data_IF_719076341600
#
_entry.id   IF_719076341600
#
_cell.length_a   1.000
_cell.length_b   1.000
_cell.length_c   1.000
_cell.angle_alpha   90.00
_cell.angle_beta   90.00
_cell.angle_gamma   90.00
#
_symmetry.space_group_name_H-M   'P 1'
#
loop_
_entity.id
_entity.type
_entity.pdbx_description
1 polymer ?
#
# COMPACT_ATOMS: atom_id res chain seq x y z
N UNK A 1 14.83 27.56 -24.62
CA UNK A 1 14.62 27.28 -23.34
C UNK A 1 13.95 25.98 -23.80
N UNK A 2 13.84 24.55 -23.22
CA UNK A 2 12.87 23.99 -22.95
C UNK A 2 11.91 24.43 -22.07
N UNK A 3 11.04 23.79 -22.75
CA UNK A 3 9.67 24.13 -21.35
C UNK A 3 9.62 23.58 -20.40
N UNK A 4 9.20 23.54 -19.14
CA UNK A 4 9.28 22.82 -17.98
C UNK A 4 8.20 22.20 -18.02
N UNK A 5 8.03 20.58 -17.63
CA UNK A 5 6.78 19.75 -18.17
C UNK A 5 6.66 19.57 -16.53
N UNK A 6 5.15 19.34 -15.90
CA UNK A 6 5.25 18.82 -14.68
C UNK A 6 4.35 17.38 -14.63
N UNK A 7 4.82 16.26 -14.43
CA UNK A 7 4.19 14.95 -14.42
C UNK A 7 3.38 14.51 -12.88
N UNK A 8 2.25 14.67 -13.14
CA UNK A 8 1.47 14.22 -11.80
C UNK A 8 1.81 12.42 -11.90
N UNK A 9 2.50 11.75 -10.63
CA UNK A 9 2.41 10.84 -10.14
C UNK A 9 1.48 10.67 -9.42
N UNK A 10 0.28 9.53 -9.61
CA UNK A 10 -0.66 9.24 -8.60
C UNK A 10 0.02 7.32 -8.54
N UNK A 11 0.79 7.11 -6.76
CA UNK A 11 0.85 6.25 -6.60
C UNK A 11 0.87 5.71 -5.04
N UNK A 12 0.71 4.14 -5.21
CA UNK A 12 -0.11 3.57 -3.77
C UNK A 12 1.25 4.16 -2.71
N UNK A 13 0.31 4.24 -1.60
CA UNK A 13 1.24 4.81 -0.10
C UNK A 13 2.53 4.19 0.50
N UNK A 14 2.45 2.70 0.03
CA UNK A 14 3.77 1.74 -0.27
C UNK A 14 5.04 1.97 -0.74
N UNK A 15 4.91 3.02 -1.44
CA UNK A 15 5.71 3.27 -2.65
C UNK A 15 6.21 4.24 -2.06
N UNK A 16 5.71 5.67 -1.50
CA UNK A 16 6.10 6.88 -0.95
C UNK A 16 7.49 7.05 -0.97
N UNK A 17 7.99 6.41 0.04
CA UNK A 17 9.05 6.56 0.56
C UNK A 17 10.28 6.25 -0.91
N UNK A 18 9.87 5.36 -1.58
CA UNK A 18 10.77 4.68 -2.48
C UNK A 18 10.85 5.91 -3.69
N UNK A 19 9.89 6.37 -4.30
CA UNK A 19 9.73 7.88 -4.99
C UNK A 19 10.30 8.94 -4.75
N UNK A 20 10.25 9.20 -3.41
CA UNK A 20 10.41 10.68 -2.96
C UNK A 20 11.66 10.68 -2.60
N UNK A 21 12.69 9.37 -1.93
CA UNK A 21 13.83 9.70 -1.48
C UNK A 21 14.68 9.50 -2.61
N UNK A 22 14.57 8.55 -4.27
CA UNK A 22 15.70 7.77 -4.71
C UNK A 22 14.62 7.99 -6.18
N UNK A 23 13.83 7.77 -6.70
CA UNK A 23 12.99 7.17 -8.21
C UNK A 23 13.14 8.90 -8.71
N UNK A 24 12.63 9.80 -7.79
CA UNK A 24 11.90 10.91 -8.59
C UNK A 24 13.09 12.05 -8.39
N UNK A 25 13.97 12.18 -7.39
CA UNK A 25 15.25 12.79 -7.63
C UNK A 25 16.15 12.09 -8.65
N UNK A 26 16.09 10.93 -8.65
CA UNK A 26 16.94 10.38 -9.85
C UNK A 26 16.82 10.76 -11.36
N UNK A 27 15.02 10.46 -11.30
CA UNK A 27 14.52 10.89 -12.30
C UNK A 27 14.90 12.58 -13.04
N UNK A 28 14.22 13.26 -12.29
CA UNK A 28 14.69 15.03 -12.37
C UNK A 28 16.12 15.34 -12.81
N UNK A 29 16.81 14.83 -12.27
CA UNK A 29 18.24 14.80 -12.47
C UNK A 29 18.49 14.44 -14.10
N UNK A 30 18.25 13.31 -14.28
CA UNK A 30 18.21 13.01 -15.82
C UNK A 30 17.60 14.11 -16.83
N UNK A 31 17.05 14.43 -16.25
CA UNK A 31 15.72 15.42 -17.08
C UNK A 31 15.41 16.51 -16.41
N UNK A 32 15.75 17.04 -16.06
CA UNK A 32 16.27 18.88 -15.61
C UNK A 32 15.01 19.49 -15.65
N UNK A 33 14.02 19.66 -17.30
CA UNK A 33 12.96 19.97 -17.52
C UNK A 33 11.72 19.44 -17.12
N UNK A 34 11.37 18.31 -16.37
CA UNK A 34 10.90 17.45 -15.85
C UNK A 34 10.63 18.04 -14.30
N UNK A 35 9.71 17.94 -13.83
CA UNK A 35 9.19 18.11 -12.22
C UNK A 35 8.48 16.71 -12.43
N UNK A 36 8.42 16.11 -11.22
CA UNK A 36 7.64 15.29 -10.71
C UNK A 36 7.17 15.37 -9.52
N UNK A 37 5.07 15.53 -9.57
CA UNK A 37 4.42 15.99 -7.84
C UNK A 37 3.61 14.64 -8.27
N UNK A 38 4.15 13.92 -6.73
CA UNK A 38 3.60 12.26 -6.17
C UNK A 38 2.75 13.14 -5.58
N UNK A 39 1.26 12.38 -6.03
CA UNK A 39 0.14 12.03 -4.95
C UNK A 39 0.08 10.48 -4.33
N UNK A 40 0.04 10.47 -3.08
CA UNK A 40 -0.06 8.98 -2.50
C UNK A 40 -1.03 8.70 -1.68
N UNK A 41 -1.81 7.69 -1.93
CA UNK A 41 -2.75 7.24 -0.96
C UNK A 41 -2.96 5.79 -1.12
N UNK A 42 -4.20 5.24 -0.39
CA UNK A 42 -4.32 3.39 -0.76
C UNK A 42 -4.95 3.62 -2.53
N UNK A 43 -4.47 2.50 -3.27
CA UNK A 43 -4.80 2.36 -4.73
C UNK A 43 -6.18 2.62 -4.98
N UNK A 44 -7.49 2.09 -4.71
CA UNK A 44 -8.75 2.18 -4.01
C UNK A 44 -9.00 3.81 -4.20
N UNK A 45 -8.69 4.46 -3.49
CA UNK A 45 -9.05 5.73 -3.30
C UNK A 45 -8.09 6.57 -4.18
N UNK A 46 -6.56 6.15 -4.68
CA UNK A 46 -6.54 6.61 -5.81
C UNK A 46 -7.44 6.45 -7.52
N UNK A 47 -7.52 5.25 -7.21
CA UNK A 47 -8.42 5.06 -8.63
C UNK A 47 -9.50 6.23 -8.37
N UNK A 48 -10.68 6.03 -7.16
CA UNK A 48 -12.10 7.31 -7.17
C UNK A 48 -11.44 8.19 -7.74
N UNK A 49 -10.44 8.68 -6.79
CA UNK A 49 -9.73 10.00 -7.20
C UNK A 49 -9.45 10.30 -9.03
N UNK A 50 -8.70 9.46 -9.37
CA UNK A 50 -9.31 9.47 -10.78
C UNK A 50 -10.40 9.59 -11.80
N UNK A 51 -10.99 8.86 -11.59
CA UNK A 51 -12.78 8.76 -11.65
C UNK A 51 -13.24 10.13 -11.64
N UNK A 52 -13.13 10.59 -10.79
CA UNK A 52 -13.37 11.70 -10.07
C UNK A 52 -12.48 13.15 -10.83
N UNK A 53 -12.05 13.24 -11.33
CA UNK A 53 -11.18 14.06 -12.20
C UNK A 53 -9.89 14.46 -11.56
N UNK A 54 -9.22 13.76 -11.20
CA UNK A 54 -7.36 13.94 -10.47
C UNK A 54 -6.76 13.38 -12.28
N UNK A 55 -6.38 14.78 -12.31
CA UNK A 55 -5.78 14.31 -14.10
C UNK A 55 -3.96 13.54 -13.14
N UNK A 56 -3.94 12.28 -13.09
CA UNK A 56 -2.59 12.19 -13.35
C UNK A 56 -2.28 11.14 -14.60
N UNK A 57 -0.69 11.53 -14.67
CA UNK A 57 -0.17 11.21 -15.99
C UNK A 57 0.31 9.79 -15.80
N UNK A 58 1.24 9.54 -14.85
CA UNK A 58 1.03 7.82 -14.27
C UNK A 58 0.10 7.33 -13.11
N UNK A 59 -0.46 6.42 -13.02
CA UNK A 59 -0.68 5.45 -11.95
C UNK A 59 0.14 4.24 -11.46
N UNK A 60 0.26 4.33 -10.63
CA UNK A 60 1.03 3.21 -10.10
C UNK A 60 0.14 2.35 -8.70
N UNK A 61 -0.54 1.55 -9.21
CA UNK A 61 -1.47 0.72 -8.57
C UNK A 61 -0.52 -0.59 -7.76
N UNK A 62 -0.72 -0.74 -6.42
CA UNK A 62 -0.28 -2.06 -5.38
C UNK A 62 -1.44 -3.38 -5.95
N UNK A 63 -2.11 -3.12 -6.55
CA UNK A 63 -2.62 -4.23 -7.25
C UNK A 63 -3.46 -4.19 -8.31
N UNK A 64 -3.55 -4.96 -9.62
CA UNK A 64 -4.35 -5.55 -10.63
C UNK A 64 -5.68 -5.04 -10.14
N UNK A 65 -6.54 -5.58 -9.56
CA UNK A 65 -7.69 -4.95 -9.69
C UNK A 65 -8.19 -3.35 -10.04
N UNK A 66 -7.30 -2.44 -9.13
CA UNK A 66 -8.06 -1.14 -9.59
C UNK A 66 -7.47 -0.30 -10.51
N UNK A 67 -6.00 -1.51 -11.19
CA UNK A 67 -5.90 -0.71 -12.25
C UNK A 67 -6.69 -1.30 -13.57
N UNK A 68 -7.26 -2.50 -13.60
CA UNK A 68 -8.61 -3.20 -14.55
C UNK A 68 -9.72 -2.59 -14.43
N UNK A 69 -10.32 -1.76 -13.19
CA UNK A 69 -11.00 -0.99 -13.26
C UNK A 69 -11.28 0.04 -14.25
N UNK A 70 -9.75 0.86 -14.25
CA UNK A 70 -9.94 2.36 -14.69
C UNK A 70 -9.39 1.82 -16.46
N UNK A 71 -9.32 0.76 -16.47
CA UNK A 71 -9.03 0.06 -17.94
C UNK A 71 -10.16 -0.48 -18.54
N UNK A 72 -11.12 -0.60 -17.62
CA UNK A 72 -12.58 -1.02 -18.13
C UNK A 72 -13.63 0.04 -18.21
N UNK A 73 -13.00 0.99 -17.71
CA UNK A 73 -13.45 2.35 -17.60
C UNK A 73 -13.65 2.96 -18.63
N UNK A 74 -11.99 3.05 -19.31
CA UNK A 74 -11.41 3.74 -20.46
C UNK A 74 -10.86 5.47 -20.01
N UNK A 75 -10.17 5.12 -18.60
CA UNK A 75 -9.43 5.88 -18.24
C UNK A 75 -8.31 5.28 -18.63
N UNK A 76 -7.40 4.03 -18.59
CA UNK A 76 -6.27 3.65 -19.34
C UNK A 76 -6.69 3.30 -20.30
N UNK A 77 -5.33 3.00 -21.15
CA UNK A 77 -5.75 2.19 -22.45
C UNK A 77 -5.07 0.82 -22.09
N UNK A 78 -5.55 -0.41 -22.32
CA UNK A 78 -5.30 -1.70 -21.80
C UNK A 78 -3.16 -2.08 -22.15
N UNK A 79 -3.20 -1.38 -22.93
CA UNK A 79 -1.71 -1.91 -23.85
C UNK A 79 -0.67 -0.71 -23.42
N UNK A 80 -0.89 0.09 -22.21
CA UNK A 80 -0.06 1.45 -21.78
C UNK A 80 -0.34 0.55 -20.05
N UNK A 81 -0.39 -0.63 -19.84
CA UNK A 81 -0.35 -1.17 -18.48
C UNK A 81 0.61 -2.26 -18.31
N UNK A 82 1.40 -2.17 -17.46
CA UNK A 82 2.64 -2.74 -17.47
C UNK A 82 2.38 -3.86 -15.97
N UNK A 83 2.43 -4.88 -16.10
CA UNK A 83 2.90 -5.48 -14.44
C UNK A 83 4.47 -5.66 -14.10
N UNK A 84 4.77 -4.64 -13.28
CA UNK A 84 6.39 -4.41 -13.30
C UNK A 84 7.02 -4.78 -11.98
N UNK A 85 6.41 -5.11 -11.08
CA UNK A 85 6.85 -5.66 -9.51
C UNK A 85 6.12 -6.22 -8.94
N UNK A 86 6.59 -7.32 -8.22
CA UNK A 86 5.62 -8.36 -7.29
C UNK A 86 6.11 -7.95 -5.64
N UNK A 87 5.17 -8.11 -4.40
CA UNK A 87 5.52 -7.50 -3.29
C UNK A 87 4.90 -9.10 -2.48
N UNK A 88 5.13 -9.39 -1.15
CA UNK A 88 4.45 -10.08 -0.57
C UNK A 88 4.12 -9.68 1.11
N UNK A 89 3.27 -9.87 1.32
CA UNK A 89 2.52 -9.40 2.64
C UNK A 89 3.39 -10.57 3.93
N UNK A 90 3.74 -9.37 4.93
CA UNK A 90 3.75 -9.96 5.73
C UNK A 90 3.55 -10.05 7.33
N UNK A 91 3.71 -10.54 8.34
CA UNK A 91 3.55 -10.17 9.32
C UNK A 91 3.79 -9.32 10.66
N UNK A 92 3.58 -8.37 11.35
CA UNK A 92 4.66 -7.61 11.54
C UNK A 92 4.78 -7.23 13.05
N UNK A 93 5.06 -6.82 14.17
CA UNK A 93 4.89 -6.35 15.46
C UNK A 93 5.85 -5.78 15.58
N UNK A 94 5.23 -4.63 16.40
CA UNK A 94 6.09 -3.45 17.57
C UNK A 94 7.40 -4.13 17.92
N UNK A 95 8.66 -3.65 17.78
CA UNK A 95 9.98 -3.88 18.58
C UNK A 95 9.69 -4.08 20.04
N UNK A 96 8.96 -3.14 19.97
CA UNK A 96 8.72 -3.18 22.26
C UNK A 96 7.22 -3.99 22.50
N UNK A 97 6.43 -4.33 21.89
CA UNK A 97 5.18 -5.12 21.78
C UNK A 97 5.78 -6.68 21.94
N UNK A 98 4.98 -6.81 23.51
CA UNK A 98 5.14 -8.40 23.85
C UNK A 98 3.74 -9.01 23.47
N UNK A 99 3.92 -10.02 22.67
CA UNK A 99 2.96 -10.86 22.26
C UNK A 99 3.61 -12.62 21.80
N UNK A 100 2.50 -13.10 21.56
CA UNK A 100 3.05 -14.42 21.73
C UNK A 100 2.91 -14.96 20.29
N UNK A 101 1.88 -14.03 19.18
CA UNK A 101 2.23 -14.40 17.89
C UNK A 101 3.50 -14.70 17.15
N UNK A 102 3.68 -15.99 16.50
CA UNK A 102 4.90 -16.09 15.92
C UNK A 102 4.78 -16.54 14.33
N UNK A 103 3.96 -16.35 13.97
CA UNK A 103 3.25 -16.07 12.69
C UNK A 103 1.36 -15.95 11.83
N UNK A 104 1.53 -16.51 10.86
CA UNK A 104 0.16 -16.33 10.89
C UNK A 104 -0.80 -17.37 11.30
N UNK A 105 -0.10 -18.54 12.30
CA UNK A 105 -1.01 -19.77 12.62
C UNK A 105 -1.93 -19.14 13.69
N UNK A 106 -1.10 -18.48 14.35
CA UNK A 106 -0.61 -17.73 16.40
C UNK A 106 -1.60 -16.20 15.66
N UNK A 107 -1.42 -16.13 14.57
CA UNK A 107 -2.66 -14.55 14.66
C UNK A 107 -3.85 -14.38 15.52
N UNK A 108 -4.47 -15.50 15.65
CA UNK A 108 -5.57 -15.35 16.65
C UNK A 108 -5.29 -14.96 17.88
N UNK A 109 -4.16 -15.12 18.64
CA UNK A 109 -3.20 -15.21 19.50
C UNK A 109 -3.02 -13.28 20.16
N UNK A 110 -3.45 -12.51 19.05
CA UNK A 110 -3.08 -11.48 19.18
C UNK A 110 -4.61 -10.41 19.99
N UNK A 111 -4.55 -9.46 20.47
CA UNK A 111 -5.73 -8.91 20.97
C UNK A 111 -6.00 -7.98 19.51
N UNK A 112 -5.30 -7.35 19.29
CA UNK A 112 -5.31 -5.80 18.04
C UNK A 112 -4.51 -6.59 16.63
N UNK A 113 -5.38 -6.23 15.29
CA UNK A 113 -4.87 -6.81 14.35
C UNK A 113 -5.34 -5.69 13.33
N UNK A 114 -4.08 -5.30 12.78
CA UNK A 114 -4.29 -4.16 11.79
C UNK A 114 -3.85 -4.67 10.71
N UNK A 115 -4.84 -4.52 9.52
CA UNK A 115 -4.93 -4.68 8.26
C UNK A 115 -5.25 -3.25 7.65
N UNK A 116 -5.38 -3.07 6.07
CA UNK A 116 -5.56 -2.54 5.35
C UNK A 116 -7.50 -2.42 5.31
N UNK A 117 -8.23 -1.62 5.20
CA UNK A 117 -9.39 -1.58 5.06
C UNK A 117 -9.47 -2.33 3.16
N UNK A 118 -10.40 -3.58 3.38
CA UNK A 118 -10.13 -4.30 2.47
C UNK A 118 -10.79 -3.47 1.21
N UNK A 119 -11.83 -2.93 1.42
CA UNK A 119 -12.57 -2.20 0.32
C UNK A 119 -12.09 -1.61 -0.66
N UNK A 120 -10.85 -0.60 0.20
CA UNK A 120 -9.90 0.51 -0.76
C UNK A 120 -8.63 -0.06 -0.79
N UNK A 121 -7.63 -0.60 -0.20
CA UNK A 121 -6.53 -0.85 0.09
C UNK A 121 -6.16 -2.32 0.29
N UNK A 122 -5.05 -2.13 -1.14
CA UNK A 122 -4.58 -3.84 -2.00
C UNK A 122 -3.75 -4.32 -0.72
N UNK A 123 -3.34 -4.14 0.16
CA UNK A 123 -2.70 -5.05 1.26
C UNK A 123 -3.77 -5.52 2.08
N UNK A 124 -4.52 -4.67 2.42
CA UNK A 124 -5.76 -4.98 3.06
C UNK A 124 -6.81 -6.47 2.55
N UNK A 125 -6.85 -6.10 1.10
CA UNK A 125 -7.39 -7.27 0.00
C UNK A 125 -6.63 -8.52 0.28
N UNK A 126 -5.52 -8.66 -0.01
CA UNK A 126 -4.68 -9.43 -0.07
C UNK A 126 -4.65 -10.43 1.30
N UNK A 127 -4.42 -9.34 2.36
CA UNK A 127 -4.58 -9.77 3.63
C UNK A 127 -5.81 -10.70 3.90
N UNK A 128 -7.28 -10.50 3.87
CA UNK A 128 -8.56 -10.16 3.51
C UNK A 128 -8.70 -12.22 3.00
N UNK A 129 -8.11 -12.17 2.23
CA UNK A 129 -7.10 -13.36 1.18
C UNK A 129 -7.21 -14.26 1.73
N UNK A 130 -5.48 -13.90 2.42
CA UNK A 130 -5.18 -15.05 3.46
C UNK A 130 -5.57 -15.71 4.40
N UNK A 131 -6.20 -14.79 5.64
CA UNK A 131 -6.91 -14.99 5.93
C UNK A 131 -7.80 -15.92 5.98
N UNK A 132 -8.52 -15.31 5.18
CA UNK A 132 -10.03 -16.24 4.63
C UNK A 132 -9.23 -17.80 3.82
N UNK A 133 -8.37 -18.45 2.62
CA UNK A 133 -7.64 -19.32 3.15
C UNK A 133 -7.17 -20.05 4.59
N UNK A 134 -6.45 -19.38 5.29
CA UNK A 134 -6.68 -19.95 6.58
C UNK A 134 -8.07 -20.03 7.53
N UNK A 135 -8.95 -20.13 6.49
CA UNK A 135 -10.00 -20.03 7.68
C UNK A 135 -10.43 -19.25 8.98
N UNK A 136 -9.78 -18.09 8.93
CA UNK A 136 -9.53 -17.08 10.22
C UNK A 136 -10.13 -15.85 10.03
N UNK A 137 -10.68 -15.35 8.87
CA UNK A 137 -11.03 -14.08 8.24
C UNK A 137 -12.07 -13.94 9.75
N UNK A 138 -13.12 -14.23 8.97
CA UNK A 138 -14.53 -14.06 10.09
C UNK A 138 -14.58 -14.24 10.99
N UNK A 139 -13.36 -15.27 11.84
CA UNK A 139 -13.53 -15.69 13.13
C UNK A 139 -12.74 -14.41 14.17
N UNK A 140 -11.74 -13.52 13.73
CA UNK A 140 -11.13 -12.30 13.89
C UNK A 140 -11.81 -10.73 13.60
N UNK A 141 -12.97 -10.93 13.23
CA UNK A 141 -13.65 -9.19 12.82
C UNK A 141 -13.49 -8.73 13.97
N UNK A 142 -13.80 -9.08 15.26
CA UNK A 142 -13.42 -8.17 16.57
C UNK A 142 -12.28 -7.44 16.77
N UNK A 143 -10.91 -8.02 16.23
CA UNK A 143 -10.12 -7.92 16.18
C UNK A 143 -9.55 -7.12 15.32
N UNK A 144 -10.14 -6.46 14.53
CA UNK A 144 -9.26 -5.68 12.84
C UNK A 144 -9.36 -4.33 13.64
N UNK A 145 -8.26 -3.50 13.75
CA UNK A 145 -8.35 -2.27 13.06
C UNK A 145 -8.39 -2.11 11.62
N UNK A 146 -9.08 -1.18 10.82
CA UNK A 146 -9.30 -1.23 9.32
C UNK A 146 -8.44 0.35 9.20
N UNK A 147 -7.35 0.31 8.35
CA UNK A 147 -6.12 1.38 7.93
C UNK A 147 -6.86 1.67 6.46
N UNK A 148 -6.50 3.14 6.33
CA UNK A 148 -7.33 3.85 5.15
C UNK A 148 -6.22 3.17 4.17
N UNK A 149 -4.96 3.18 4.57
CA UNK A 149 -3.88 2.61 3.58
C UNK A 149 -2.53 1.71 4.21
N UNK A 150 -1.93 1.23 3.78
CA UNK A 150 -1.02 0.70 4.60
C UNK A 150 0.07 1.11 5.52
N UNK A 151 0.45 2.74 4.92
CA UNK A 151 1.52 3.15 5.59
C UNK A 151 0.90 3.52 7.90
N UNK A 152 -0.28 3.46 7.04
CA UNK A 152 -1.45 3.94 8.47
C UNK A 152 -1.25 2.59 9.36
N UNK A 153 -1.53 1.42 8.39
CA UNK A 153 -1.17 0.19 9.42
C UNK A 153 0.30 0.20 10.14
N UNK A 154 0.94 0.25 9.09
CA UNK A 154 2.50 0.12 9.80
C UNK A 154 2.49 0.89 10.96
N UNK A 155 2.11 2.85 10.28
CA UNK A 155 2.03 2.92 12.40
C UNK A 155 1.57 2.59 13.10
N UNK A 156 0.49 2.26 13.36
CA UNK A 156 0.21 1.55 14.65
C UNK A 156 0.47 0.17 14.80
N UNK A 157 1.41 -0.62 14.00
CA UNK A 157 2.20 -1.47 14.82
C UNK A 157 3.35 -0.57 15.34
N UNK A 158 4.40 0.25 14.42
CA UNK A 158 5.13 0.57 15.25
C UNK A 158 4.86 1.57 16.33
N UNK A 159 3.86 2.25 16.74
CA UNK A 159 3.70 2.94 17.73
C UNK A 159 3.00 2.14 18.77
N UNK A 160 2.90 0.65 18.54
CA UNK A 160 2.26 -0.11 19.27
C UNK A 160 1.02 0.14 19.71
N UNK A 161 0.06 1.04 18.73
CA UNK A 161 -1.53 1.00 19.16
C UNK A 161 -2.39 -0.46 18.45
N UNK A 162 -1.58 -1.36 17.46
CA UNK A 162 -2.12 -2.50 17.56
C UNK A 162 -0.84 -3.28 17.83
N UNK A 163 -1.17 -4.58 18.38
CA UNK A 163 -0.35 -5.93 18.43
C UNK A 163 0.39 -6.19 17.06
N UNK A 164 -0.02 -6.48 16.32
CA UNK A 164 0.19 -7.11 15.26
C UNK A 164 -0.55 -6.58 13.78
N UNK A 165 0.36 -6.51 12.65
CA UNK A 165 -0.48 -6.05 11.35
C UNK A 165 -0.29 -6.71 10.27
N UNK A 166 -0.66 -6.89 9.05
CA UNK A 166 -0.32 -7.45 7.68
C UNK A 166 -0.17 -5.73 6.96
N UNK A 167 1.30 -6.06 6.35
CA UNK A 167 1.28 -4.69 5.42
C UNK A 167 2.44 -5.68 4.32
N UNK A 168 3.09 -4.98 3.12
CA UNK A 168 4.23 -5.46 2.49
C UNK A 168 5.69 -5.87 3.05
N UNK A 169 5.93 -6.03 2.44
CA UNK A 169 7.17 -6.75 3.01
C UNK A 169 8.55 -5.42 3.14
N UNK A 170 8.14 -4.41 1.84
CA UNK A 170 8.90 -3.24 1.84
C UNK A 170 8.44 -2.00 2.64
N UNK A 171 7.24 -2.12 3.07
CA UNK A 171 6.70 -1.33 4.36
C UNK A 171 7.03 -1.98 5.90
N UNK A 172 7.46 -2.97 5.23
CA UNK A 172 8.27 -3.46 7.06
C UNK A 172 9.46 -2.81 7.30
N UNK A 173 9.70 -3.42 5.91
CA UNK A 173 11.63 -2.95 5.86
C UNK A 173 11.79 -0.92 6.10
N UNK A 174 10.74 -0.42 5.72
CA UNK A 174 10.83 1.52 5.62
C UNK A 174 11.07 1.82 7.23
N UNK A 175 10.49 0.80 8.30
CA UNK A 175 10.26 1.40 9.86
C UNK A 175 11.34 0.28 10.25
N UNK A 176 11.81 1.08 11.73
CA UNK A 176 13.02 0.79 12.53
C UNK A 176 12.18 0.15 13.91
N UNK A 177 11.09 0.58 13.99
CA UNK A 177 10.27 -0.07 15.23
C UNK A 177 9.85 -1.46 15.13
N UNK A 178 9.26 -1.99 13.86
CA UNK A 178 8.76 -3.42 13.69
C UNK A 178 9.83 -4.31 13.48
N UNK A 179 9.16 -5.29 13.42
CA UNK A 179 9.78 -6.65 13.34
C UNK A 179 9.02 -8.23 12.63
N UNK A 180 9.18 -8.70 11.72
CA UNK A 180 8.91 -9.11 10.95
C UNK A 180 8.81 -10.80 11.88
#
# INVERSE_FOLDING_TARGET
>A
QQEEVTLTLAAAASLENTFEDKLIPEFEKENPNIKVQGVYDSSGKLQIQIEQGLKADVFFSAATKQMNALVDEKYIDSKDVINLLENKLVLITGKQTTTEVKGFADIAKAETIAIGNPEVVPAGQYAKMALTHLGLYDALTSKYSLGGNVTEVLNWVASSSSDVGIVYSTDAKSSKDVKV
#
